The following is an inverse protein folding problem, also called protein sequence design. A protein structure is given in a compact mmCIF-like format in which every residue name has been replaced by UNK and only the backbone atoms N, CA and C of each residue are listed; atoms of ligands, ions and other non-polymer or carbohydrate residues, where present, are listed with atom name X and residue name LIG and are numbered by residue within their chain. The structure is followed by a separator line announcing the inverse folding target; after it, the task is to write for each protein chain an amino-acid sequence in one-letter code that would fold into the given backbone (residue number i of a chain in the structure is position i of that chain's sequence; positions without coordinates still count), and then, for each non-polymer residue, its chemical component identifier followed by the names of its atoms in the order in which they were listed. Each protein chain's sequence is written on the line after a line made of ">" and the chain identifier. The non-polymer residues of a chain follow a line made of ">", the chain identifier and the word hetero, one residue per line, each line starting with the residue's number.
data_IF_983704390663
#
_entry.id   IF_983704390663
#
_cell.length_a   1.000
_cell.length_b   1.000
_cell.length_c   1.000
_cell.angle_alpha   90.00
_cell.angle_beta   90.00
_cell.angle_gamma   90.00
#
_symmetry.space_group_name_H-M   'P 1'
#
loop_
_entity.id
_entity.type
_entity.pdbx_description
1 polymer ?
#
# COMPACT_ATOMS: atom_id res chain seq x y z
N UNK A 1 -15.86 -34.38 20.33
CA UNK A 1 -15.47 -33.61 19.58
C UNK A 1 -14.31 -33.38 19.32
N UNK A 2 -14.53 -33.34 17.85
CA UNK A 2 -12.65 -33.73 17.91
C UNK A 2 -11.95 -32.11 17.26
N UNK A 3 -11.56 -31.08 18.18
CA UNK A 3 -11.32 -29.82 17.33
C UNK A 3 -10.12 -30.13 16.05
N UNK A 4 -10.55 -29.84 15.11
CA UNK A 4 -9.85 -29.76 14.28
C UNK A 4 -9.01 -28.08 14.00
N UNK A 5 -7.86 -28.02 14.31
CA UNK A 5 -6.94 -26.56 13.99
C UNK A 5 -6.32 -27.20 12.44
N UNK A 6 -6.76 -25.98 12.16
CA UNK A 6 -6.10 -25.92 10.37
C UNK A 6 -4.39 -24.64 10.62
N UNK A 7 -3.86 -25.19 10.70
CA UNK A 7 -2.08 -25.25 10.77
C UNK A 7 -2.11 -24.45 9.37
N UNK A 8 -2.02 -23.18 9.58
CA UNK A 8 -1.09 -22.00 8.06
C UNK A 8 -0.28 -22.06 8.07
N UNK A 9 0.36 -22.16 6.54
CA UNK A 9 1.30 -22.24 6.38
C UNK A 9 2.53 -22.94 6.22
N UNK A 10 1.60 -24.92 6.07
CA UNK A 10 1.94 -25.59 5.74
C UNK A 10 1.88 -26.64 5.09
N UNK A 11 2.36 -27.27 4.77
CA UNK A 11 2.53 -28.48 2.82
C UNK A 11 2.62 -29.79 3.12
N UNK A 12 1.78 -30.61 3.30
CA UNK A 12 2.40 -32.63 3.31
C UNK A 12 3.27 -32.37 2.01
N UNK A 13 4.01 -33.20 2.73
CA UNK A 13 5.42 -33.48 1.03
C UNK A 13 4.44 -34.74 0.77
N UNK A 14 5.22 -35.72 -0.27
CA UNK A 14 5.16 -36.99 -1.05
C UNK A 14 5.70 -37.96 0.21
N UNK A 15 6.61 -37.79 0.84
CA UNK A 15 7.60 -38.56 1.86
C UNK A 15 6.68 -38.48 3.23
N UNK A 16 5.53 -37.89 3.45
CA UNK A 16 4.88 -37.74 4.54
C UNK A 16 5.50 -36.72 5.85
N UNK A 17 6.51 -36.06 5.22
CA UNK A 17 7.37 -34.77 6.19
C UNK A 17 6.03 -33.50 5.78
N UNK A 18 6.25 -32.41 6.42
CA UNK A 18 5.50 -31.59 6.29
C UNK A 18 6.47 -30.38 6.10
N UNK A 19 6.09 -29.31 5.02
CA UNK A 19 7.11 -28.12 4.64
C UNK A 19 6.36 -26.94 5.22
N UNK A 20 6.95 -26.05 6.29
CA UNK A 20 6.55 -24.97 6.57
C UNK A 20 6.94 -23.86 5.36
N UNK A 21 6.06 -23.12 4.78
CA UNK A 21 6.43 -22.87 3.63
C UNK A 21 5.79 -20.61 3.68
N UNK A 22 6.28 -19.81 4.03
CA UNK A 22 5.67 -18.75 3.89
C UNK A 22 6.52 -17.30 3.07
N UNK A 23 5.57 -16.90 2.18
CA UNK A 23 6.44 -15.87 1.33
C UNK A 23 7.01 -14.68 2.15
N UNK A 24 8.63 -14.04 1.94
CA UNK A 24 8.87 -13.31 2.26
C UNK A 24 8.26 -11.90 1.83
N UNK A 25 8.32 -10.94 2.63
CA UNK A 25 8.42 -9.26 2.36
C UNK A 25 9.08 -9.04 1.00
N UNK A 26 8.50 -8.70 -0.17
CA UNK A 26 9.50 -8.07 -1.24
C UNK A 26 10.47 -7.66 -0.73
N UNK A 27 10.71 -6.49 -0.24
CA UNK A 27 12.20 -5.86 -0.13
C UNK A 27 13.06 -6.59 0.91
N UNK A 28 12.77 -7.89 1.41
CA UNK A 28 13.31 -8.78 2.01
C UNK A 28 14.04 -10.12 0.77
N UNK A 29 13.11 -10.10 -0.29
CA UNK A 29 13.25 -10.46 -1.40
C UNK A 29 14.32 -10.22 -1.94
N UNK A 30 14.21 -9.35 -2.37
CA UNK A 30 15.58 -8.18 -3.57
C UNK A 30 16.65 -8.56 -2.74
N UNK A 31 16.70 -8.47 -0.92
CA UNK A 31 18.05 -8.31 -0.34
C UNK A 31 18.48 -10.02 -0.32
N UNK A 32 17.44 -11.11 -0.25
CA UNK A 32 18.57 -12.16 0.13
C UNK A 32 18.22 -13.03 -1.08
N UNK A 33 17.32 -12.78 -2.16
CA UNK A 33 16.99 -13.65 -3.49
C UNK A 33 16.50 -14.96 -3.19
N UNK A 34 15.44 -14.92 -1.77
CA UNK A 34 14.95 -15.68 -1.55
C UNK A 34 13.24 -15.53 -1.67
N UNK A 35 12.70 -15.58 -2.11
CA UNK A 35 10.83 -15.37 -2.36
C UNK A 35 10.28 -15.92 -0.53
N UNK A 36 10.38 -17.20 -0.40
CA UNK A 36 9.98 -17.93 0.39
C UNK A 36 11.35 -18.34 1.72
N UNK A 37 10.51 -18.29 2.83
CA UNK A 37 11.29 -18.99 4.23
C UNK A 37 10.52 -20.20 3.95
N UNK A 38 11.40 -21.41 3.91
CA UNK A 38 11.18 -22.48 3.65
C UNK A 38 11.45 -23.88 4.38
N UNK A 39 10.74 -24.32 5.52
CA UNK A 39 11.83 -25.22 6.45
C UNK A 39 11.05 -26.76 6.61
N UNK A 40 11.63 -28.15 6.17
CA UNK A 40 11.19 -28.73 6.62
C UNK A 40 10.67 -29.13 7.76
N UNK A 41 9.85 -29.83 8.88
CA UNK A 41 9.11 -29.75 9.92
C UNK A 41 9.82 -31.21 10.04
N UNK A 42 10.42 -31.44 11.40
CA UNK A 42 10.83 -32.36 11.90
C UNK A 42 9.22 -33.47 12.22
N UNK A 43 8.48 -32.56 13.00
CA UNK A 43 7.17 -33.58 13.59
C UNK A 43 7.18 -33.79 12.27
N UNK A 44 6.35 -34.72 12.38
CA UNK A 44 5.54 -36.11 11.20
C UNK A 44 3.82 -35.47 11.57
N UNK A 45 3.50 -35.45 12.87
CA UNK A 45 2.17 -35.85 13.23
C UNK A 45 1.50 -34.21 13.35
N UNK A 46 0.79 -33.61 12.84
CA UNK A 46 -0.25 -32.30 13.10
C UNK A 46 -0.66 -32.40 14.21
N UNK A 47 -1.04 -33.05 14.75
CA UNK A 47 -1.86 -33.17 16.18
C UNK A 47 -1.15 -34.11 17.31
N UNK A 48 0.66 -33.69 16.98
CA UNK A 48 1.34 -33.86 18.36
C UNK A 48 1.34 -32.43 19.09
N UNK A 49 1.62 -31.89 20.37
CA UNK A 49 2.33 -31.09 20.71
C UNK A 49 3.78 -30.56 20.36
N UNK A 50 4.28 -31.35 19.98
CA UNK A 50 5.87 -31.34 19.36
C UNK A 50 5.72 -30.61 17.78
N UNK A 51 4.69 -30.57 17.22
CA UNK A 51 4.19 -29.83 15.78
C UNK A 51 3.77 -28.82 16.11
N UNK A 52 2.99 -28.29 16.67
CA UNK A 52 2.33 -26.86 17.26
C UNK A 52 3.55 -26.33 17.60
N UNK A 53 4.67 -26.87 18.18
CA UNK A 53 5.55 -25.95 19.17
C UNK A 53 6.84 -25.61 17.95
N UNK A 54 7.09 -26.63 16.84
CA UNK A 54 7.54 -26.40 16.15
C UNK A 54 7.23 -25.01 15.00
N UNK A 55 6.03 -25.40 14.61
CA UNK A 55 4.89 -24.21 13.99
C UNK A 55 5.27 -22.76 14.85
N UNK A 56 4.67 -23.14 15.78
CA UNK A 56 4.40 -21.35 16.98
C UNK A 56 6.37 -21.57 16.60
N UNK A 57 7.44 -22.01 16.82
CA UNK A 57 8.65 -20.99 16.65
C UNK A 57 9.12 -21.05 15.23
N UNK A 58 9.20 -21.51 14.29
CA UNK A 58 9.02 -21.35 12.82
C UNK A 58 8.38 -19.98 12.95
N UNK A 59 7.41 -19.76 12.83
CA UNK A 59 6.77 -18.53 13.10
C UNK A 59 6.96 -17.27 13.51
N UNK A 60 8.02 -17.77 14.63
CA UNK A 60 8.51 -16.54 15.35
C UNK A 60 10.08 -16.15 14.46
N UNK A 61 10.49 -17.38 13.86
CA UNK A 61 11.75 -16.81 13.50
C UNK A 61 11.53 -16.15 12.10
N UNK A 62 10.39 -16.32 11.29
CA UNK A 62 9.96 -15.89 10.40
C UNK A 62 9.83 -14.50 10.84
N UNK A 63 9.59 -14.16 11.71
CA UNK A 63 9.03 -13.03 11.87
C UNK A 63 10.03 -12.22 12.38
N UNK A 64 10.75 -12.64 13.40
CA UNK A 64 12.68 -12.21 13.84
C UNK A 64 12.79 -11.90 12.71
N UNK A 65 13.71 -13.09 11.56
CA UNK A 65 14.31 -12.54 10.54
C UNK A 65 13.28 -11.46 9.90
N UNK A 66 12.13 -11.54 9.16
CA UNK A 66 11.40 -10.09 8.89
C UNK A 66 11.50 -8.53 9.51
N UNK A 67 11.43 -8.71 10.94
CA UNK A 67 11.52 -7.82 11.84
C UNK A 67 13.32 -7.19 11.88
N UNK A 68 13.61 -8.16 12.02
CA UNK A 68 15.33 -7.65 12.02
C UNK A 68 15.83 -7.22 10.57
N UNK A 69 15.34 -7.61 9.34
CA UNK A 69 15.55 -6.88 8.14
C UNK A 69 14.66 -5.34 7.48
N UNK A 70 13.76 -5.73 8.32
CA UNK A 70 12.48 -4.46 8.29
C UNK A 70 13.54 -3.44 9.44
N UNK A 71 14.25 -3.89 10.76
CA UNK A 71 14.93 -3.06 11.50
C UNK A 71 16.41 -2.39 10.80
N UNK A 72 17.17 -3.18 10.02
CA UNK A 72 18.15 -2.72 9.51
C UNK A 72 17.88 -2.08 8.38
N UNK A 73 16.91 -2.64 7.29
CA UNK A 73 16.39 -1.54 6.18
C UNK A 73 15.85 -0.29 7.32
N UNK A 74 15.22 -0.48 7.99
CA UNK A 74 14.96 0.75 8.92
C UNK A 74 15.97 2.07 9.31
N UNK A 75 17.40 1.63 9.39
CA UNK A 75 18.33 2.30 9.88
C UNK A 75 19.04 2.80 8.92
N UNK A 76 19.12 2.01 7.61
CA UNK A 76 19.42 2.25 5.91
C UNK A 76 18.47 3.20 5.45
N UNK A 77 17.14 3.60 5.99
CA UNK A 77 16.09 4.19 5.44
C UNK A 77 16.15 5.74 5.55
N UNK A 78 16.15 5.85 7.32
CA UNK A 78 16.58 7.10 7.21
C UNK A 78 17.04 8.20 6.93
N UNK A 79 15.90 9.37 6.38
CA UNK A 79 16.42 10.36 5.67
C UNK A 79 17.76 11.25 6.57
N UNK A 80 18.21 11.77 5.71
CA UNK A 80 19.59 12.34 6.17
C UNK A 80 19.61 13.53 7.29
N UNK A 81 17.94 13.78 7.33
CA UNK A 81 17.94 14.95 8.66
C UNK A 81 17.56 14.17 9.81
N UNK A 82 16.69 13.39 9.54
CA UNK A 82 16.14 12.49 10.53
C UNK A 82 17.31 11.47 11.27
N UNK A 83 18.69 11.17 10.11
CA UNK A 83 19.54 10.75 11.32
C UNK A 83 20.15 11.62 11.63
N UNK A 84 20.42 12.94 11.15
CA UNK A 84 21.36 13.98 12.00
C UNK A 84 20.25 14.13 13.32
N UNK A 85 18.92 14.27 13.05
CA UNK A 85 18.37 14.60 14.36
C UNK A 85 18.31 13.61 15.52
N UNK A 86 18.58 12.13 14.58
CA UNK A 86 18.57 11.08 15.58
C UNK A 86 20.51 11.07 16.44
N UNK A 87 20.75 11.55 15.58
CA UNK A 87 22.01 11.76 16.52
C UNK A 87 22.76 12.32 17.32
N UNK A 88 21.59 13.61 16.90
CA UNK A 88 21.61 14.75 18.17
C UNK A 88 21.18 14.47 19.58
N UNK A 89 19.82 13.90 19.28
CA UNK A 89 19.22 13.03 20.65
C UNK A 89 19.81 11.86 21.02
N UNK A 90 20.69 11.05 20.79
CA UNK A 90 21.44 10.48 21.00
C UNK A 90 22.59 11.00 22.13
N UNK A 91 23.94 11.50 20.98
CA UNK A 91 24.48 12.61 22.33
C UNK A 91 23.93 12.94 23.21
N UNK A 92 22.63 14.05 22.92
CA UNK A 92 22.13 14.06 24.27
C UNK A 92 21.36 13.42 25.42
N UNK A 93 21.38 11.89 25.09
CA UNK A 93 20.93 10.76 25.87
C UNK A 93 22.29 10.15 26.73
N UNK A 94 23.04 10.72 25.73
CA UNK A 94 24.18 9.72 25.93
C UNK A 94 25.07 10.80 27.19
N UNK A 95 25.06 11.54 27.06
CA UNK A 95 25.78 12.96 28.12
C UNK A 95 25.15 13.19 29.24
N UNK A 96 23.81 12.86 29.10
CA UNK A 96 22.63 12.97 30.32
C UNK A 96 23.14 11.94 30.89
N UNK A 97 23.59 10.68 30.74
CA UNK A 97 23.87 9.74 31.55
C UNK A 97 25.30 9.83 32.24
N UNK A 98 26.08 10.80 32.14
CA UNK A 98 27.22 11.21 32.62
C UNK A 98 27.45 11.92 33.64
N UNK A 99 27.77 11.87 34.71
CA UNK A 99 27.78 12.54 36.16
C UNK A 99 29.29 12.99 37.01
N UNK A 100 29.19 14.39 36.93
CA UNK A 100 30.77 14.57 37.12
C UNK A 100 32.12 15.08 36.19
N UNK A 101 31.84 14.39 34.91
CA UNK A 101 32.63 14.82 34.11
C UNK A 101 32.06 16.40 33.17
N UNK A 102 33.00 17.03 32.93
CA UNK A 102 32.82 18.37 31.70
C UNK A 102 32.09 17.35 30.39
N UNK A 103 31.60 17.77 29.80
CA UNK A 103 30.79 17.68 28.45
C UNK A 103 32.34 17.37 27.31
N UNK A 104 33.12 17.80 27.31
CA UNK A 104 34.35 17.76 26.26
C UNK A 104 35.45 16.32 26.94
N UNK A 105 35.97 16.28 28.48
CA UNK A 105 35.52 14.77 28.69
C UNK A 105 34.83 13.36 28.74
N UNK A 106 33.43 14.17 28.93
CA UNK A 106 32.50 13.20 29.06
C UNK A 106 32.44 12.47 27.37
N UNK A 107 32.23 13.52 26.42
CA UNK A 107 32.47 13.12 24.57
C UNK A 107 33.43 11.84 24.62
N UNK A 108 34.91 12.66 25.12
CA UNK A 108 36.19 11.81 25.05
C UNK A 108 35.86 10.06 25.20
N UNK A 109 35.59 10.17 26.80
CA UNK A 109 35.61 9.18 27.53
C UNK A 109 34.65 8.31 26.91
N UNK A 110 33.20 8.50 26.05
CA UNK A 110 32.31 7.63 25.08
C UNK A 110 32.67 7.38 24.09
N UNK A 111 33.86 8.23 23.32
CA UNK A 111 34.31 8.09 22.07
C UNK A 111 35.32 6.58 22.11
N UNK A 112 36.28 6.91 23.31
CA UNK A 112 37.37 6.00 23.83
C UNK A 112 36.53 5.28 23.88
N UNK A 113 35.31 4.75 24.32
CA UNK A 113 35.16 3.33 25.30
C UNK A 113 33.66 2.41 24.36
N UNK A 114 32.94 3.48 23.50
CA UNK A 114 32.20 2.91 22.27
C UNK A 114 32.11 3.79 21.13
N UNK A 115 32.85 4.17 20.94
CA UNK A 115 33.07 4.82 19.36
C UNK A 115 32.64 4.22 18.66
N UNK A 116 33.35 2.53 18.53
CA UNK A 116 33.30 1.89 17.48
C UNK A 116 31.93 1.56 16.91
N UNK A 117 30.73 0.85 18.10
CA UNK A 117 29.67 0.87 18.13
C UNK A 117 28.60 2.00 17.48
N UNK A 118 29.08 3.46 17.07
CA UNK A 118 28.26 4.45 16.87
C UNK A 118 28.86 4.62 15.03
N UNK A 119 28.03 4.83 14.56
CA UNK A 119 27.57 5.04 12.92
C UNK A 119 28.79 6.34 12.32
N UNK A 120 29.14 6.61 11.49
CA UNK A 120 30.15 7.44 11.40
C UNK A 120 29.66 9.13 11.52
N UNK A 121 27.85 9.28 10.89
CA UNK A 121 27.35 10.56 11.80
C UNK A 121 27.25 10.55 13.19
N UNK A 122 26.77 10.15 13.94
CA UNK A 122 26.93 10.00 15.50
C UNK A 122 28.35 10.08 15.59
N UNK A 123 29.22 9.67 15.32
CA UNK A 123 30.54 9.79 15.94
C UNK A 123 30.95 11.21 15.64
N UNK A 124 30.49 11.69 14.55
CA UNK A 124 30.70 13.53 14.09
C UNK A 124 30.29 14.41 14.89
N UNK A 125 28.82 13.75 15.10
CA UNK A 125 27.74 14.43 16.07
C UNK A 125 28.33 14.63 17.65
N UNK A 126 28.88 13.54 17.82
CA UNK A 126 29.46 13.22 19.60
C UNK A 126 30.94 14.27 19.62
N UNK A 127 31.44 14.32 18.90
CA UNK A 127 32.56 14.82 18.36
C UNK A 127 32.47 16.50 18.56
N UNK A 128 31.64 17.08 17.66
CA UNK A 128 31.22 18.21 17.92
C UNK A 128 29.98 18.50 17.11
N UNK A 129 29.08 19.18 18.34
CA UNK A 129 27.70 19.45 18.05
C UNK A 129 27.29 20.59 17.04
N UNK A 130 28.25 21.31 16.43
CA UNK A 130 28.17 22.71 15.29
C UNK A 130 28.80 22.07 13.84
N UNK A 131 28.53 20.37 13.51
CA UNK A 131 28.48 19.61 12.72
C UNK A 131 27.24 20.08 11.64
N UNK A 132 27.98 21.20 10.97
CA UNK A 132 26.83 21.34 9.80
C UNK A 132 25.40 20.54 9.30
N UNK A 133 24.65 20.70 9.61
CA UNK A 133 23.46 20.41 9.29
C UNK A 133 23.41 19.75 8.04
N UNK A 134 22.93 18.16 7.62
CA UNK A 134 22.87 17.99 5.86
C UNK A 134 21.89 18.64 5.24
N UNK A 135 22.45 18.94 4.05
CA UNK A 135 21.56 19.38 3.30
C UNK A 135 20.09 19.17 2.93
N UNK A 136 19.31 19.20 2.52
CA UNK A 136 17.73 19.00 2.89
C UNK A 136 17.36 18.23 1.65
N UNK A 137 17.28 17.23 1.38
CA UNK A 137 17.25 16.02 0.56
C UNK A 137 15.83 15.84 -0.51
N UNK A 138 16.06 14.91 -1.01
CA UNK A 138 14.31 14.36 -1.60
C UNK A 138 13.76 13.39 -0.84
N UNK A 139 14.61 12.64 -0.25
CA UNK A 139 14.60 11.59 0.79
C UNK A 139 13.53 12.74 2.09
N UNK A 140 14.05 13.59 1.92
CA UNK A 140 13.44 14.37 3.42
C UNK A 140 12.39 14.97 3.43
N UNK A 141 12.30 15.24 1.67
CA UNK A 141 11.02 15.88 1.13
C UNK A 141 9.90 14.91 1.26
N UNK A 142 10.44 13.84 0.88
CA UNK A 142 9.20 12.78 1.17
C UNK A 142 8.81 12.37 2.50
N UNK A 143 9.68 12.32 3.34
CA UNK A 143 9.26 11.66 4.30
C UNK A 143 8.72 12.96 5.74
N UNK A 144 8.88 14.31 5.29
CA UNK A 144 7.61 15.45 5.82
C UNK A 144 6.53 15.61 5.01
N UNK A 145 6.69 15.10 3.56
CA UNK A 145 5.32 15.18 3.22
C UNK A 145 4.28 14.55 3.23
N UNK A 146 4.76 13.15 3.42
CA UNK A 146 4.30 11.86 3.85
C UNK A 146 3.05 12.42 5.41
N UNK A 147 4.84 12.71 6.22
CA UNK A 147 4.02 12.95 7.78
C UNK A 147 3.12 14.10 7.65
N UNK A 148 3.30 15.12 6.61
CA UNK A 148 2.46 16.31 7.58
C UNK A 148 0.99 15.96 6.59
N UNK A 149 0.59 15.22 5.49
CA UNK A 149 -0.58 15.13 4.23
C UNK A 149 -0.52 14.12 5.13
N UNK A 150 -0.65 13.50 6.43
CA UNK A 150 -0.96 12.08 6.92
C UNK A 150 -1.17 11.17 6.34
N UNK A 151 -0.08 10.65 5.23
CA UNK A 151 -0.51 10.01 4.49
C UNK A 151 0.13 8.29 4.85
N UNK A 152 0.70 8.18 5.98
CA UNK A 152 1.16 7.14 6.78
C UNK A 152 -0.19 5.96 6.61
N UNK A 153 -1.21 6.49 6.65
CA UNK A 153 -2.25 5.29 7.01
C UNK A 153 -3.38 5.00 5.12
N UNK A 154 -2.53 5.72 4.35
CA UNK A 154 -3.47 5.50 3.14
C UNK A 154 -2.25 4.81 2.47
N UNK A 155 -2.55 3.75 2.48
CA UNK A 155 -1.34 2.60 1.84
C UNK A 155 -1.40 2.98 -0.03
N UNK A 156 -2.55 3.16 -0.36
CA UNK A 156 -2.50 3.51 -1.92
C UNK A 156 -1.61 4.31 -2.27
N UNK A 157 -1.47 5.74 -1.65
CA UNK A 157 -1.17 6.86 -2.14
C UNK A 157 -0.01 6.69 -1.27
N UNK A 158 0.32 5.74 -0.62
CA UNK A 158 1.90 5.26 0.17
C UNK A 158 2.70 4.97 -1.20
N UNK A 159 1.79 3.53 -1.26
CA UNK A 159 2.74 2.63 -2.64
C UNK A 159 3.24 3.61 -4.08
N UNK A 160 1.72 5.05 -4.53
CA UNK A 160 2.20 5.46 -5.52
C UNK A 160 3.64 6.31 -5.15
N UNK A 161 3.50 6.93 -4.49
CA UNK A 161 4.94 7.66 -4.04
C UNK A 161 5.82 7.13 -3.89
N UNK A 162 6.24 5.97 -3.36
CA UNK A 162 7.20 4.83 -3.34
C UNK A 162 7.28 4.38 -4.57
N UNK A 163 6.02 3.80 -5.67
CA UNK A 163 6.77 3.84 -7.13
C UNK A 163 7.13 4.90 -8.04
N UNK A 164 6.79 6.15 -7.27
CA UNK A 164 7.43 7.28 -7.92
C UNK A 164 8.62 7.78 -7.81
N UNK A 165 9.30 7.41 -6.32
CA UNK A 165 10.76 7.55 -5.98
C UNK A 165 11.94 6.32 -6.03
N UNK A 166 11.15 5.61 -6.48
CA UNK A 166 11.68 3.65 -6.80
C UNK A 166 11.90 4.15 -8.29
N UNK A 167 11.12 4.70 -9.10
CA UNK A 167 11.40 5.59 -10.82
C UNK A 167 12.43 6.31 -10.76
N UNK A 168 12.27 7.68 -9.60
CA UNK A 168 13.22 8.69 -10.16
C UNK A 168 14.66 8.87 -9.52
N UNK A 169 15.23 7.15 -8.49
CA UNK A 169 15.91 6.97 -7.70
C UNK A 169 16.91 6.32 -9.54
N UNK A 170 16.35 5.30 -9.94
CA UNK A 170 16.75 4.83 -11.50
C UNK A 170 16.99 6.05 -12.15
N UNK A 171 16.51 6.91 -12.39
CA UNK A 171 16.51 8.19 -13.19
C UNK A 171 17.95 9.21 -12.98
N UNK A 172 17.72 9.14 -11.76
CA UNK A 172 18.57 10.95 -11.45
C UNK A 172 19.31 10.29 -10.23
N UNK A 173 19.32 9.08 -9.70
CA UNK A 173 19.85 8.59 -8.34
C UNK A 173 19.68 8.53 -6.98
N UNK A 174 20.28 8.08 -6.10
CA UNK A 174 20.05 7.67 -4.67
C UNK A 174 19.21 9.15 -4.02
N UNK A 175 17.65 8.78 -3.95
CA UNK A 175 16.76 10.23 -3.43
C UNK A 175 17.70 10.88 -1.78
N UNK A 176 18.34 10.28 -1.40
CA UNK A 176 19.26 10.42 0.14
C UNK A 176 20.35 11.51 -0.67
N UNK A 177 21.11 11.23 -1.88
CA UNK A 177 22.15 12.20 -2.33
C UNK A 177 21.77 13.40 -3.03
N UNK A 178 20.74 13.22 -3.40
CA UNK A 178 20.36 14.85 -3.79
C UNK A 178 19.53 15.80 -3.34
N UNK A 179 20.22 16.75 -2.87
CA UNK A 179 19.65 17.91 -2.38
C UNK A 179 18.69 18.85 -3.25
N UNK A 180 17.70 19.24 -2.40
CA UNK A 180 16.49 19.71 -3.41
C UNK A 180 16.99 21.35 -4.36
N UNK A 181 17.79 22.15 -3.41
CA UNK A 181 18.69 22.90 -4.06
C UNK A 181 19.52 23.02 -5.33
N UNK A 182 19.65 21.52 -5.53
CA UNK A 182 20.68 21.05 -6.52
C UNK A 182 19.52 20.33 -7.97
N UNK A 183 18.54 20.57 -7.64
CA UNK A 183 17.55 19.99 -8.43
C UNK A 183 17.26 20.73 -9.16
N UNK A 184 17.99 20.22 -10.98
CA UNK A 184 17.72 21.50 -12.15
C UNK A 184 17.07 20.52 -13.40
N UNK A 185 16.71 21.44 -14.51
CA UNK A 185 15.91 20.48 -15.45
C UNK A 185 16.11 19.76 -16.09
N UNK A 186 17.37 19.45 -16.48
CA UNK A 186 17.65 18.13 -16.65
C UNK A 186 17.39 17.11 -15.66
N UNK A 187 17.29 17.34 -14.60
CA UNK A 187 16.74 16.03 -13.64
C UNK A 187 15.47 16.00 -13.98
N UNK A 188 14.61 16.67 -14.32
CA UNK A 188 12.95 16.81 -14.82
C UNK A 188 13.34 16.10 -16.30
N UNK A 189 14.06 16.21 -17.51
CA UNK A 189 14.65 15.80 -18.83
C UNK A 189 14.52 14.06 -18.25
N UNK A 190 15.74 13.79 -17.78
CA UNK A 190 15.76 12.45 -17.21
C UNK A 190 14.71 11.52 -16.62
N UNK A 191 13.81 11.96 -15.88
CA UNK A 191 12.61 11.60 -14.78
C UNK A 191 12.08 11.48 -16.39
N UNK A 192 11.77 12.50 -17.43
CA UNK A 192 10.65 12.03 -18.58
C UNK A 192 10.96 11.40 -19.66
N UNK A 193 12.50 11.04 -19.86
CA UNK A 193 12.98 10.12 -21.03
C UNK A 193 12.91 8.61 -19.56
N UNK A 194 13.12 8.44 -18.59
CA UNK A 194 13.29 6.94 -17.75
C UNK A 194 11.55 6.52 -18.11
N UNK A 195 10.65 7.32 -17.95
CA UNK A 195 9.22 6.96 -17.89
C UNK A 195 8.65 6.19 -19.15
N UNK A 196 9.15 6.88 -20.34
CA UNK A 196 9.22 6.96 -22.01
C UNK A 196 9.67 5.48 -22.19
N UNK A 197 11.40 5.19 -21.73
CA UNK A 197 12.03 3.89 -21.86
C UNK A 197 11.84 2.82 -21.11
N UNK A 198 11.25 3.25 -20.02
CA UNK A 198 9.80 2.25 -19.08
C UNK A 198 9.30 1.11 -19.98
N UNK A 199 9.58 0.08 -19.68
CA UNK A 199 8.79 -1.63 -19.98
C UNK A 199 8.28 -2.10 -19.04
N UNK A 200 6.91 -2.33 -19.18
CA UNK A 200 6.20 -2.81 -17.65
C UNK A 200 6.39 -4.46 -18.19
N UNK A 201 6.41 -5.70 -17.07
CA UNK A 201 6.50 -6.60 -17.04
C UNK A 201 5.68 -7.15 -18.22
N UNK A 202 4.58 -6.83 -18.80
CA UNK A 202 4.18 -7.05 -20.21
C UNK A 202 4.25 -6.78 -21.43
N UNK A 203 6.00 -6.22 -21.15
CA UNK A 203 6.75 -5.49 -22.45
C UNK A 203 5.58 -4.24 -22.78
N UNK A 204 4.75 -3.61 -22.47
CA UNK A 204 3.82 -2.15 -22.89
C UNK A 204 4.82 -1.17 -22.14
N UNK A 205 4.86 0.35 -22.78
CA UNK A 205 5.42 1.08 -22.19
C UNK A 205 3.86 1.53 -21.14
N UNK A 206 4.37 2.70 -20.42
CA UNK A 206 3.67 3.64 -19.84
C UNK A 206 2.12 4.01 -20.65
N UNK A 207 1.41 4.21 -20.05
CA UNK A 207 0.66 5.25 -20.31
C UNK A 207 0.98 6.69 -20.03
N UNK A 208 0.40 7.63 -20.98
CA UNK A 208 0.39 8.79 -20.34
C UNK A 208 -0.30 9.28 -19.21
N UNK A 209 -1.09 8.80 -19.11
CA UNK A 209 -1.92 9.56 -17.64
C UNK A 209 -1.34 8.81 -16.43
N UNK A 210 -0.58 7.84 -16.41
CA UNK A 210 0.35 6.96 -15.52
C UNK A 210 2.16 7.88 -15.25
N UNK A 211 2.55 8.66 -16.15
CA UNK A 211 3.60 9.07 -16.66
C UNK A 211 3.05 10.30 -15.25
N UNK A 212 1.92 11.13 -16.43
CA UNK A 212 1.98 12.31 -15.50
C UNK A 212 1.10 11.88 -13.96
N UNK A 213 0.22 11.23 -13.90
CA UNK A 213 0.46 10.54 -11.79
C UNK A 213 1.47 10.32 -11.23
N UNK A 214 2.26 9.81 -11.66
CA UNK A 214 4.07 9.72 -11.01
C UNK A 214 4.43 10.77 -10.86
N UNK A 215 4.74 11.69 -11.93
CA UNK A 215 4.68 12.47 -11.84
C UNK A 215 4.07 14.33 -10.82
N UNK A 216 3.27 13.99 -11.13
CA UNK A 216 1.98 14.77 -10.25
C UNK A 216 2.48 14.51 -8.56
N UNK A 217 2.57 13.39 -8.36
CA UNK A 217 2.62 12.85 -6.94
C UNK A 217 4.38 13.60 -6.54
N UNK A 218 5.38 13.29 -7.27
CA UNK A 218 6.76 14.01 -7.37
C UNK A 218 6.61 15.69 -6.86
N UNK A 219 5.86 16.59 -8.00
CA UNK A 219 5.41 16.85 -8.23
C UNK A 219 5.19 17.89 -6.78
N UNK A 220 4.03 17.18 -5.92
CA UNK A 220 3.29 17.77 -5.18
C UNK A 220 4.65 17.24 -3.43
N UNK A 221 5.35 16.43 -4.08
CA UNK A 221 6.38 16.38 -2.37
C UNK A 221 7.11 17.84 -2.81
N UNK A 222 8.01 17.77 -3.89
CA UNK A 222 8.80 19.00 -3.80
C UNK A 222 8.12 20.52 -3.56
N UNK A 223 7.26 20.98 -3.96
CA UNK A 223 6.35 21.56 -3.77
C UNK A 223 6.17 22.07 -2.44
N UNK A 224 5.84 21.31 -1.95
CA UNK A 224 5.63 20.84 -0.44
C UNK A 224 6.87 21.36 0.51
N UNK A 225 8.00 20.48 -0.45
CA UNK A 225 9.06 21.08 0.68
C UNK A 225 9.67 22.45 0.52
N UNK A 226 9.31 23.18 -0.64
CA UNK A 226 9.53 24.39 -0.83
C UNK A 226 8.93 25.39 -0.59
N UNK A 227 7.78 24.84 -0.22
CA UNK A 227 6.62 26.00 0.95
C UNK A 227 6.98 25.79 2.09
N UNK A 228 7.77 25.09 3.33
CA UNK A 228 7.47 24.28 4.39
C UNK A 228 8.95 24.23 4.73
N UNK A 229 9.88 24.70 4.09
CA UNK A 229 11.08 24.44 4.23
C UNK A 229 12.24 25.54 4.05
N UNK A 230 12.87 26.40 4.83
CA UNK A 230 13.61 27.52 4.43
C UNK A 230 14.54 26.67 3.96
N UNK A 231 14.88 27.44 2.62
CA UNK A 231 16.63 27.37 1.46
C UNK A 231 17.14 27.99 1.62
N UNK A 232 19.01 27.49 1.98
CA UNK A 232 19.61 29.10 1.36
C UNK A 232 19.39 29.61 0.45
N UNK A 233 19.01 29.22 -0.90
CA UNK A 233 19.17 29.88 -2.23
C UNK A 233 17.64 29.27 -2.83
N UNK A 234 17.35 29.97 -3.46
CA UNK A 234 15.87 29.54 -4.24
C UNK A 234 15.25 28.10 -5.02
N UNK A 235 15.17 27.19 -4.67
CA UNK A 235 14.99 25.74 -5.26
C UNK A 235 13.76 25.98 -6.46
N UNK A 236 14.25 25.00 -7.24
CA UNK A 236 12.83 25.15 -8.47
C UNK A 236 12.80 23.75 -8.50
N UNK A 237 11.47 23.92 -8.83
CA UNK A 237 10.48 21.90 -9.22
C UNK A 237 10.64 21.81 -10.51
N UNK A 238 11.80 21.05 -11.09
CA UNK A 238 11.76 20.62 -12.42
C UNK A 238 10.67 19.64 -12.80
N UNK A 239 9.90 19.27 -11.71
CA UNK A 239 8.87 18.12 -12.64
C UNK A 239 7.33 19.12 -12.31
N UNK A 240 7.62 20.42 -12.86
CA UNK A 240 6.42 21.26 -13.24
C UNK A 240 6.84 21.52 -14.54
N UNK A 241 5.52 21.10 -15.46
CA UNK A 241 5.32 21.68 -17.10
C UNK A 241 6.14 20.69 -17.70
N UNK A 242 6.06 19.68 -17.12
CA UNK A 242 7.14 18.41 -18.19
C UNK A 242 6.28 18.37 -19.65
N UNK A 243 6.98 18.35 -20.34
CA UNK A 243 5.84 18.58 -21.89
C UNK A 243 6.02 16.52 -22.17
N UNK A 244 4.74 16.43 -21.93
CA UNK A 244 4.49 15.06 -21.69
C UNK A 244 3.35 15.03 -23.33
N UNK A 245 3.57 14.06 -23.90
CA UNK A 245 2.84 13.71 -25.76
C UNK A 245 1.40 14.16 -24.93
N UNK A 246 0.53 14.94 -26.01
CA UNK A 246 -0.73 14.98 -25.86
C UNK A 246 -1.67 13.47 -26.54
N UNK A 247 -2.40 13.52 -25.57
CA UNK A 247 -3.55 12.38 -25.96
C UNK A 247 -3.91 11.97 -27.29
N UNK A 248 -4.10 13.62 -28.21
CA UNK A 248 -4.24 13.03 -29.32
C UNK A 248 -2.98 12.36 -30.20
N UNK A 249 -1.82 12.65 -30.03
CA UNK A 249 -0.70 12.38 -30.28
C UNK A 249 -0.43 10.72 -30.09
N UNK A 250 -1.02 10.49 -29.14
CA UNK A 250 -0.81 8.85 -29.15
C UNK A 250 -1.77 8.14 -29.44
N UNK A 251 -2.65 8.45 -30.36
CA UNK A 251 -3.96 7.53 -30.98
C UNK A 251 -3.23 6.57 -31.08
N UNK A 252 -3.93 5.20 -29.91
CA UNK A 252 -3.47 4.06 -30.08
C UNK A 252 -4.03 3.40 -28.76
N UNK A 253 -3.95 4.05 -27.22
CA UNK A 253 -4.13 3.41 -26.50
C UNK A 253 -5.83 3.88 -26.26
N UNK A 254 -6.70 2.99 -26.37
CA UNK A 254 -7.97 2.61 -24.96
C UNK A 254 -8.73 3.58 -25.37
N UNK A 255 -9.37 3.51 -26.62
CA UNK A 255 -11.20 3.80 -26.68
C UNK A 255 -11.55 2.34 -25.95
N UNK A 256 -11.95 2.11 -25.06
CA UNK A 256 -12.60 1.01 -24.50
C UNK A 256 -13.69 0.66 -25.30
N UNK A 257 -13.58 0.25 -25.88
CA UNK A 257 -14.88 -0.23 -26.47
C UNK A 257 -15.68 -0.66 -25.72
N UNK A 258 -17.22 -0.73 -25.54
CA UNK A 258 -18.54 -1.06 -24.50
C UNK A 258 -17.88 -3.01 -25.62
N UNK A 259 -18.45 -3.55 -24.49
CA UNK A 259 -18.41 -5.04 -24.27
C UNK A 259 -19.73 -5.20 -25.60
N UNK A 260 -19.57 -6.47 -26.56
CA UNK A 260 -20.48 -6.76 -27.29
C UNK A 260 -21.66 -7.61 -26.31
N UNK A 261 -22.82 -7.82 -26.91
CA UNK A 261 -23.82 -8.19 -25.92
C UNK A 261 -23.75 -10.06 -26.18
N UNK A 262 -22.77 -10.53 -26.99
CA UNK A 262 -22.32 -11.82 -27.07
C UNK A 262 -21.06 -12.18 -25.91
N UNK A 263 -20.33 -11.31 -25.82
CA UNK A 263 -19.52 -11.65 -24.83
C UNK A 263 -20.07 -11.15 -23.71
N UNK A 264 -21.10 -10.67 -23.39
CA UNK A 264 -21.73 -10.49 -22.06
C UNK A 264 -22.61 -11.91 -21.39
N UNK A 265 -22.65 -12.44 -22.41
CA UNK A 265 -23.78 -13.42 -22.56
C UNK A 265 -22.76 -14.68 -22.20
N UNK A 266 -21.40 -15.02 -22.62
CA UNK A 266 -20.32 -15.79 -22.55
C UNK A 266 -19.99 -15.19 -20.97
N UNK A 267 -19.59 -14.14 -20.95
CA UNK A 267 -19.08 -13.93 -19.32
C UNK A 267 -20.32 -14.13 -18.24
N UNK A 268 -21.30 -13.87 -18.64
CA UNK A 268 -21.94 -14.73 -17.70
C UNK A 268 -22.48 -16.29 -17.81
N UNK A 269 -22.22 -16.58 -18.53
CA UNK A 269 -22.22 -18.22 -18.78
C UNK A 269 -21.05 -18.64 -17.91
N UNK A 270 -20.13 -18.22 -18.18
CA UNK A 270 -18.46 -18.68 -17.80
C UNK A 270 -18.62 -18.47 -16.01
N UNK A 271 -19.55 -16.99 -15.63
CA UNK A 271 -18.95 -16.92 -13.70
C UNK A 271 -20.56 -18.61 -13.38
N UNK A 272 -21.66 -18.31 -13.92
CA UNK A 272 -22.56 -19.01 -13.41
C UNK A 272 -21.49 -20.73 -13.63
N UNK A 273 -21.09 -21.27 -14.40
CA UNK A 273 -20.42 -22.50 -14.42
C UNK A 273 -19.16 -22.76 -13.10
N UNK A 274 -18.34 -21.63 -12.96
CA UNK A 274 -17.34 -21.89 -12.65
C UNK A 274 -16.80 -21.17 -11.63
N UNK A 275 -17.72 -20.01 -10.70
CA UNK A 275 -17.39 -18.93 -9.90
C UNK A 275 -17.30 -20.04 -8.75
N UNK A 276 -17.00 -19.92 -7.67
CA UNK A 276 -16.69 -20.89 -6.38
C UNK A 276 -17.59 -20.11 -5.01
N UNK A 277 -17.94 -18.87 -5.61
CA UNK A 277 -18.49 -18.11 -4.54
C UNK A 277 -19.62 -17.50 -5.53
N UNK A 278 -21.20 -18.15 -5.03
CA UNK A 278 -22.45 -17.78 -6.10
C UNK A 278 -22.63 -16.80 -5.97
N UNK A 279 -22.15 -15.46 -5.07
CA UNK A 279 -22.77 -14.48 -5.05
C UNK A 279 -22.04 -13.51 -5.56
N UNK A 280 -21.19 -14.04 -6.68
CA UNK A 280 -20.52 -13.09 -7.74
C UNK A 280 -21.51 -13.44 -9.00
N UNK A 281 -22.39 -13.88 -9.61
CA UNK A 281 -23.12 -14.29 -10.07
C UNK A 281 -24.21 -13.04 -10.05
N UNK A 282 -24.63 -12.83 -9.08
CA UNK A 282 -25.48 -12.19 -8.73
C UNK A 282 -24.97 -10.67 -8.80
N UNK A 283 -23.54 -10.32 -8.11
CA UNK A 283 -23.32 -8.87 -8.17
C UNK A 283 -22.78 -8.62 -9.80
N UNK A 284 -22.38 -9.59 -10.31
CA UNK A 284 -21.87 -9.55 -11.90
C UNK A 284 -23.68 -8.79 -12.68
N UNK A 285 -24.74 -9.86 -12.30
CA UNK A 285 -26.11 -9.18 -13.06
C UNK A 285 -26.50 -7.77 -12.51
N UNK A 286 -26.35 -7.63 -11.64
CA UNK A 286 -26.46 -6.36 -10.76
C UNK A 286 -25.44 -4.78 -11.38
N UNK A 287 -23.98 -5.34 -11.42
CA UNK A 287 -23.24 -4.83 -12.12
C UNK A 287 -23.84 -3.78 -13.84
N UNK A 288 -24.41 -5.28 -14.51
CA UNK A 288 -24.18 -5.60 -15.69
C UNK A 288 -25.57 -4.31 -16.67
N UNK A 289 -26.45 -4.09 -15.42
CA UNK A 289 -28.05 -2.85 -15.88
C UNK A 289 -28.25 -1.60 -14.69
N UNK A 290 -26.71 -1.66 -14.00
CA UNK A 290 -26.87 -0.27 -12.96
C UNK A 290 -25.60 0.66 -13.59
N UNK A 291 -24.59 0.23 -14.00
CA UNK A 291 -23.30 1.00 -14.44
C UNK A 291 -22.72 1.02 -13.49
N UNK A 292 -22.84 0.89 -11.87
CA UNK A 292 -22.53 0.58 -10.71
C UNK A 292 -21.03 0.63 -11.23
N UNK A 293 -20.06 1.03 -9.64
CA UNK A 293 -18.61 0.86 -9.73
C UNK A 293 -18.63 -0.77 -8.99
N UNK A 294 -17.72 -1.99 -9.34
CA UNK A 294 -17.57 -2.59 -8.52
C UNK A 294 -17.57 -2.47 -7.06
N UNK A 295 -17.38 -1.65 -6.38
CA UNK A 295 -17.39 -1.37 -4.74
C UNK A 295 -18.37 -1.19 -4.08
N UNK A 296 -19.19 -0.41 -5.45
CA UNK A 296 -20.50 0.00 -4.78
C UNK A 296 -21.82 -0.68 -4.74
N UNK A 297 -21.82 -2.04 -5.42
CA UNK A 297 -22.75 -3.58 -5.24
C UNK A 297 -22.22 -4.15 -4.74
N UNK A 298 -20.52 -4.58 -4.28
CA UNK A 298 -20.10 -5.41 -3.85
C UNK A 298 -20.25 -5.31 -2.09
N UNK A 299 -20.32 -4.02 -1.62
CA UNK A 299 -20.30 -3.64 -0.65
C UNK A 299 -21.75 -3.19 0.18
N UNK A 300 -22.75 -3.64 -0.25
CA UNK A 300 -24.45 -3.24 -0.29
C UNK A 300 -24.99 -3.74 1.20
N UNK A 301 -25.60 -3.33 1.78
CA UNK A 301 -26.02 -3.71 2.93
C UNK A 301 -27.80 -4.05 2.51
N UNK A 302 -28.00 -4.81 3.04
CA UNK A 302 -29.75 -5.61 3.11
C UNK A 302 -31.05 -4.26 2.85
N UNK A 303 -30.04 -3.33 3.80
CA UNK A 303 -31.19 -1.79 3.70
C UNK A 303 -30.89 -0.46 2.24
N UNK A 304 -29.72 -1.39 2.06
CA UNK A 304 -29.41 -0.57 0.38
C UNK A 304 -30.15 -0.56 -0.87
N UNK A 305 -30.76 -1.85 -0.52
CA UNK A 305 -31.88 -2.22 -2.20
C UNK A 305 -33.01 -1.93 -1.58
N UNK A 306 -34.10 -1.23 -2.45
CA UNK A 306 -35.36 -1.77 -2.32
C UNK A 306 -35.86 -1.94 -3.38
N UNK A 307 -36.36 -3.33 -3.12
CA UNK A 307 -37.15 -4.31 -4.27
C UNK A 307 -38.51 -4.15 -4.73
N UNK A 308 -39.47 -3.67 -3.70
CA UNK A 308 -40.54 -3.54 -4.04
C UNK A 308 -40.85 -2.38 -4.56
N UNK A 309 -39.91 -1.10 -4.58
CA UNK A 309 -39.73 0.65 -4.76
C UNK A 309 -40.79 0.97 -3.55
N UNK A 310 -40.69 0.53 -2.24
CA UNK A 310 -41.74 0.92 -1.43
C UNK A 310 -41.46 2.57 -0.97
N UNK A 311 -40.03 2.98 -1.47
CA UNK A 311 -39.24 4.12 -1.20
C UNK A 311 -39.04 4.97 -2.42
N UNK A 312 -39.87 4.44 -3.98
CA UNK A 312 -39.53 4.73 -5.06
C UNK A 312 -40.58 5.12 -5.73
N UNK A 313 -41.96 4.94 -5.44
CA UNK A 313 -42.80 5.28 -6.61
C UNK A 313 -43.50 3.97 -6.93
N UNK A 314 -42.94 2.23 -5.93
CA UNK A 314 -43.15 1.34 -6.88
C UNK A 314 -42.21 0.95 -7.82
N UNK A 315 -40.68 1.59 -8.33
CA UNK A 315 -39.87 1.27 -8.77
C UNK A 315 -38.56 0.79 -8.05
N UNK A 316 -37.73 -0.47 -8.54
CA UNK A 316 -36.91 -1.15 -7.76
C UNK A 316 -35.44 -0.06 -7.92
N UNK A 317 -34.69 -0.01 -6.37
CA UNK A 317 -33.86 0.83 -6.53
C UNK A 317 -32.52 -0.30 -5.94
N UNK A 318 -31.39 0.64 -6.23
CA UNK A 318 -30.34 0.46 -5.43
C UNK A 318 -29.91 1.67 -4.87
N UNK A 319 -29.63 1.62 -3.83
CA UNK A 319 -28.83 3.40 -2.92
C UNK A 319 -27.35 2.66 -2.85
N UNK A 320 -26.92 4.26 -3.56
CA UNK A 320 -25.09 4.12 -3.52
C UNK A 320 -25.00 5.38 -2.54
N UNK A 321 -25.13 4.89 -0.91
CA UNK A 321 -24.49 5.64 -0.24
C UNK A 321 -24.00 4.97 1.01
N UNK A 322 -23.22 5.76 2.07
CA UNK A 322 -21.82 5.32 2.92
C UNK A 322 -23.01 4.50 3.77
N UNK A 323 -22.39 3.50 3.99
CA UNK A 323 -22.78 2.06 4.84
C UNK A 323 -21.59 1.92 5.90
N UNK A 324 -21.59 0.49 6.52
CA UNK A 324 -20.66 -0.45 7.07
C UNK A 324 -19.31 -0.38 6.79
N UNK A 325 -19.91 -0.96 5.36
CA UNK A 325 -19.00 -1.49 4.57
C UNK A 325 -18.13 -0.53 3.83
N UNK A 326 -18.56 0.36 3.73
CA UNK A 326 -18.57 1.23 2.51
C UNK A 326 -18.24 2.86 2.95
N UNK A 327 -17.30 3.23 2.90
CA UNK A 327 -17.01 4.89 2.68
C UNK A 327 -17.40 5.54 1.50
N UNK A 328 -18.08 6.32 1.68
CA UNK A 328 -18.16 7.20 0.17
C UNK A 328 -17.44 8.60 0.85
N UNK A 329 -16.35 8.86 -0.14
CA UNK A 329 -15.56 10.63 0.10
C UNK A 329 -16.39 11.77 0.06
N UNK A 330 -17.28 11.44 -0.87
CA UNK A 330 -18.28 12.65 -1.08
C UNK A 330 -19.60 12.62 -1.14
N UNK A 331 -20.46 13.40 -0.26
CA UNK A 331 -22.19 13.33 -0.17
C UNK A 331 -22.89 13.84 -1.58
N UNK A 332 -21.78 14.44 -2.19
CA UNK A 332 -22.57 14.93 -3.64
C UNK A 332 -22.39 13.41 -4.60
N UNK A 333 -21.58 12.40 -4.67
CA UNK A 333 -21.75 11.01 -5.15
C UNK A 333 -22.85 10.28 -5.07
N UNK A 334 -23.63 10.36 -3.67
CA UNK A 334 -24.35 9.85 -3.35
C UNK A 334 -25.93 9.81 -4.63
N UNK A 335 -26.52 8.34 -5.35
CA UNK A 335 -27.27 8.56 -5.90
C UNK A 335 -28.13 7.25 -5.20
N UNK A 336 -29.11 7.18 -6.10
CA UNK A 336 -30.21 5.85 -6.45
C UNK A 336 -30.54 5.50 -8.03
N UNK A 337 -30.51 4.63 -8.12
CA UNK A 337 -30.33 3.72 -9.27
C UNK A 337 -31.44 2.90 -9.69
N UNK A 338 -32.09 3.04 -11.10
CA UNK A 338 -33.30 1.65 -10.76
C UNK A 338 -32.34 0.15 -11.07
N UNK A 339 -33.02 -0.23 -10.49
CA UNK A 339 -32.77 -1.75 -10.70
C UNK A 339 -33.84 -2.65 -11.47
N UNK A 340 -33.57 -2.94 -12.51
CA UNK A 340 -34.23 -3.51 -13.87
C UNK A 340 -33.71 -5.01 -14.28
N UNK A 341 -34.72 -5.89 -15.23
CA UNK A 341 -34.45 -6.88 -15.82
C UNK A 341 -33.57 -8.07 -14.49
N UNK A 342 -32.35 -9.09 -15.48
CA UNK A 342 -31.88 -9.54 -14.83
C UNK A 342 -31.41 -9.23 -13.85
N UNK A 343 -30.29 -8.35 -13.52
CA UNK A 343 -30.38 -7.53 -12.34
C UNK A 343 -31.12 -7.41 -10.90
N UNK A 344 -32.15 -7.11 -11.21
CA UNK A 344 -33.55 -7.12 -10.48
C UNK A 344 -33.88 -8.84 -9.62
N UNK A 345 -33.33 -9.80 -10.78
CA UNK A 345 -34.62 -10.79 -10.83
C UNK A 345 -33.73 -11.58 -9.57
N UNK A 346 -31.99 -11.05 -10.15
CA UNK A 346 -30.85 -12.03 -9.31
C UNK A 346 -30.81 -11.60 -7.55
N UNK A 347 -30.84 -10.12 -7.67
CA UNK A 347 -30.98 -9.25 -6.00
C UNK A 347 -32.20 -9.76 -5.47
N UNK A 348 -33.29 -9.95 -5.70
CA UNK A 348 -34.60 -10.86 -5.43
C UNK A 348 -34.01 -11.80 -4.89
N UNK A 349 -33.45 -12.57 -5.44
CA UNK A 349 -33.31 -14.12 -5.31
C UNK A 349 -32.30 -14.30 -4.18
N UNK A 350 -31.55 -13.31 -4.34
CA UNK A 350 -30.33 -13.40 -3.69
C UNK A 350 -30.72 -12.82 -1.73
N UNK A 351 -31.26 -11.42 -2.47
CA UNK A 351 -32.05 -11.06 -1.25
C UNK A 351 -32.71 -11.39 -0.38
N UNK A 352 -33.54 -12.42 -0.53
CA UNK A 352 -34.60 -13.27 -0.29
C UNK A 352 -34.05 -14.69 0.54
N UNK A 353 -32.96 -15.06 -0.31
CA UNK A 353 -32.22 -16.00 0.07
C UNK A 353 -31.51 -15.69 1.65
N UNK A 354 -30.83 -14.17 1.66
CA UNK A 354 -30.00 -13.41 3.03
C UNK A 354 -31.13 -13.44 4.08
N UNK A 355 -32.25 -13.19 3.82
CA UNK A 355 -33.34 -13.21 4.76
C UNK A 355 -34.13 -14.16 5.17
N UNK A 356 -33.86 -15.26 4.94
CA UNK A 356 -34.22 -16.77 5.10
C UNK A 356 -32.70 -17.13 6.08
N UNK A 357 -32.20 -16.84 5.48
CA UNK A 357 -30.45 -16.92 6.63
C UNK A 357 -30.42 -16.11 7.82
N UNK A 358 -31.69 -14.93 8.32
CA UNK A 358 -31.96 -14.53 8.91
C UNK A 358 -31.07 -13.17 9.04
N UNK A 359 -30.71 -13.02 7.91
CA UNK A 359 -30.17 -11.19 7.47
C UNK A 359 -31.12 -9.88 7.88
N UNK A 360 -30.70 -9.05 8.47
CA UNK A 360 -31.31 -7.57 9.07
C UNK A 360 -30.86 -6.66 8.02
N UNK A 361 -32.03 -5.92 8.49
CA UNK A 361 -31.04 -4.25 7.36
C UNK A 361 -29.42 -3.91 7.56
N UNK A 362 -29.10 -4.25 8.46
CA UNK A 362 -27.78 -4.19 8.77
C UNK A 362 -26.84 -4.70 8.09
N UNK A 363 -27.23 -5.73 7.95
CA UNK A 363 -25.92 -6.93 7.09
C UNK A 363 -25.97 -6.74 5.92
N UNK A 364 -24.64 -7.64 5.50
CA UNK A 364 -24.11 -7.17 4.11
C UNK A 364 -24.71 -7.92 3.48
N UNK A 365 -25.32 -7.62 2.17
CA UNK A 365 -26.35 -8.33 1.06
C UNK A 365 -25.14 -9.44 0.11
N UNK A 366 -23.75 -9.38 0.43
CA UNK A 366 -22.61 -10.14 -0.13
C UNK A 366 -21.38 -10.29 1.22
N UNK A 367 -21.68 -11.47 2.04
CA UNK A 367 -21.06 -11.44 3.17
C UNK A 367 -19.79 -12.08 2.32
N UNK A 368 -19.42 -13.13 1.60
CA UNK A 368 -17.67 -12.80 0.97
C UNK A 368 -17.33 -12.01 0.83
N UNK A 369 -17.62 -10.75 0.29
CA UNK A 369 -17.26 -9.72 -0.40
C UNK A 369 -16.84 -8.56 0.64
N UNK A 370 -18.09 -8.62 1.49
CA UNK A 370 -17.97 -7.82 2.97
C UNK A 370 -16.64 -6.98 3.39
N UNK A 371 -15.92 -6.08 3.24
CA UNK A 371 -14.78 -6.02 4.00
C UNK A 371 -15.53 -4.64 5.52
N UNK A 372 -14.95 -5.67 6.57
CA UNK A 372 -15.05 -4.69 8.17
C UNK A 372 -14.38 -3.88 7.78
N UNK A 373 -14.71 -2.69 7.66
CA UNK A 373 -13.93 -1.46 7.95
C UNK A 373 -13.55 -1.53 9.67
N UNK A 374 -12.38 -2.51 10.32
CA UNK A 374 -12.16 -1.79 11.47
C UNK A 374 -11.85 -0.65 11.77
N UNK A 375 -12.83 0.45 12.71
CA UNK A 375 -12.90 1.41 12.78
C UNK A 375 -11.50 1.74 13.98
N UNK A 376 -10.78 1.84 13.13
CA UNK A 376 -9.63 2.92 14.51
C UNK A 376 -10.71 3.84 14.93
N UNK A 377 -10.74 3.20 16.20
CA UNK A 377 -11.62 4.93 16.84
C UNK A 377 -10.33 5.61 17.27
N UNK A 378 -11.33 7.02 16.45
CA UNK A 378 -9.88 8.03 16.70
C UNK A 378 -9.35 8.69 18.16
#
# INVERSE_FOLDING_TARGET
>A
MALSVEIKHVTKLKNGSYLFRRRLPAKVFRATGHEFFEITMRSKDPSSESFVKEHALLLREWKALSDTYKASIKATELSPQQAYNEALKKRAELLNGVVGLSEADAVSVILEHSGDQFDSLTRRVLADPKVAKPAYTLADARVKYVKDKGIGSNIKKMQRIDRAFDRLEEAIGPPKEIALVDLKKKHGEKWLDTLKDYRQANGQPYAVDTMKRMTNDLKAVVNHAITFVDFDKPVSNPFTKLPFPSKEQIKAVERKASMPDDMMHLITARIAQRARVPDLLTIWKMLSVTGCRLSEVGFLQMKDIDLDGSESEGIPVVHVRPNEFRRIKDLATMRTLPLVGRGLEAARQHAAKRAAEGAGPGDALFPAYAKVTYHCAA
#
